data_IF_336487427962
#
_entry.id   IF_336487427962
#
_cell.length_a   1.000
_cell.length_b   1.000
_cell.length_c   1.000
_cell.angle_alpha   90.00
_cell.angle_beta   90.00
_cell.angle_gamma   90.00
#
_symmetry.space_group_name_H-M   'P 1'
#
loop_
_entity.id
_entity.type
_entity.pdbx_description
1 polymer ?
#
# COMPACT_ATOMS: atom_id res chain seq x y z
N UNK A 1 -18.24 -4.45 5.21
CA UNK A 1 -16.41 -4.73 5.34
C UNK A 1 -15.63 -5.05 4.34
N UNK A 2 -14.49 -4.61 4.16
CA UNK A 2 -13.65 -4.20 3.20
C UNK A 2 -13.10 -6.13 3.38
N UNK A 3 -13.38 -6.95 2.17
CA UNK A 3 -12.05 -8.19 2.28
C UNK A 3 -10.73 -8.37 2.52
N UNK A 4 -9.94 -9.32 3.10
CA UNK A 4 -8.75 -9.14 3.24
C UNK A 4 -7.75 -8.84 2.35
N UNK A 5 -6.81 -8.44 2.15
CA UNK A 5 -5.93 -8.13 1.70
C UNK A 5 -4.73 -8.97 1.44
N UNK A 6 -3.58 -9.13 0.21
CA UNK A 6 -2.07 -9.12 0.65
C UNK A 6 -1.42 -8.38 0.14
N UNK A 7 -0.09 -7.85 0.53
CA UNK A 7 0.85 -7.53 -0.26
C UNK A 7 2.04 -8.58 -0.52
N UNK A 8 2.70 -8.08 -1.21
CA UNK A 8 4.01 -9.21 -1.88
C UNK A 8 5.35 -8.57 -1.52
N UNK A 9 6.18 -9.19 -0.66
CA UNK A 9 7.80 -8.57 -0.74
C UNK A 9 8.37 -9.95 -1.63
N UNK A 10 8.87 -9.03 -2.78
CA UNK A 10 10.02 -9.65 -3.26
C UNK A 10 11.52 -9.58 -3.31
N UNK A 11 12.53 -10.51 -3.18
CA UNK A 11 13.85 -10.70 -2.52
C UNK A 11 14.46 -11.51 -3.72
N UNK A 12 15.37 -11.27 -4.26
CA UNK A 12 16.35 -12.44 -4.25
C UNK A 12 17.95 -12.09 -4.15
N UNK A 13 18.78 -12.23 -4.17
CA UNK A 13 20.65 -12.10 -3.93
C UNK A 13 21.07 -11.54 -4.82
N UNK A 14 21.57 -10.32 -5.00
CA UNK A 14 21.93 -9.23 -5.68
C UNK A 14 21.27 -8.04 -6.53
N UNK A 15 20.02 -7.98 -6.24
CA UNK A 15 18.77 -7.79 -6.77
C UNK A 15 18.30 -6.59 -5.86
N UNK A 16 17.48 -5.44 -6.13
CA UNK A 16 16.48 -4.93 -5.49
C UNK A 16 15.16 -5.32 -4.57
N UNK A 17 15.07 -5.64 -3.60
CA UNK A 17 14.30 -5.66 -3.17
C UNK A 17 12.42 -5.31 -3.36
N UNK A 18 11.52 -5.53 -3.72
CA UNK A 18 10.54 -4.73 -4.33
C UNK A 18 9.34 -5.38 -2.79
N UNK A 19 8.64 -3.95 -2.80
CA UNK A 19 7.55 -4.47 -2.30
C UNK A 19 6.33 -4.05 -2.92
N UNK A 20 5.46 -4.96 -2.91
CA UNK A 20 4.22 -4.75 -3.89
C UNK A 20 2.94 -4.38 -2.52
N UNK A 21 2.32 -3.28 -2.30
CA UNK A 21 1.72 -2.88 -1.44
C UNK A 21 0.16 -3.80 -1.05
N UNK A 22 -0.48 -3.78 -2.54
CA UNK A 22 -1.36 -4.13 -2.91
C UNK A 22 -2.64 -3.12 -2.64
N UNK A 23 -4.29 -3.88 -2.16
CA UNK A 23 -5.34 -2.66 -2.75
C UNK A 23 -5.54 -2.37 -0.77
N UNK A 24 -4.29 -1.58 -0.84
CA UNK A 24 -4.54 -1.22 1.30
C UNK A 24 -4.66 0.19 1.24
N UNK A 25 -4.84 0.85 2.31
CA UNK A 25 -4.50 2.06 2.66
C UNK A 25 -2.96 2.24 3.29
N UNK A 26 -2.06 3.30 3.39
CA UNK A 26 -1.16 3.69 4.43
C UNK A 26 -1.28 3.85 5.67
N UNK A 27 -1.29 2.33 6.35
CA UNK A 27 -1.60 1.91 7.30
C UNK A 27 -0.81 1.34 8.54
N UNK A 28 -0.74 1.16 9.61
CA UNK A 28 0.55 0.47 11.03
C UNK A 28 0.91 -0.79 10.14
N UNK A 29 0.55 -1.60 9.31
CA UNK A 29 0.47 -2.84 9.28
C UNK A 29 1.61 -2.88 7.75
N UNK A 30 1.23 -1.92 7.30
CA UNK A 30 2.37 -1.16 6.30
C UNK A 30 3.56 -0.81 6.28
N UNK A 31 3.29 0.09 7.70
CA UNK A 31 4.48 0.95 8.40
C UNK A 31 5.70 -0.27 9.13
N UNK A 32 5.10 -1.55 9.31
CA UNK A 32 5.79 -2.31 9.72
C UNK A 32 6.23 -3.34 8.66
N UNK A 33 5.69 -3.29 7.66
CA UNK A 33 5.98 -3.79 7.08
C UNK A 33 7.42 -3.44 6.35
N UNK A 34 7.32 -2.43 5.36
CA UNK A 34 8.68 -1.42 5.04
C UNK A 34 10.15 -1.36 6.26
N UNK A 35 9.55 -0.90 7.19
CA UNK A 35 10.56 -0.91 8.69
C UNK A 35 11.43 -2.19 8.29
N UNK A 36 10.41 -3.63 8.21
CA UNK A 36 11.18 -4.99 8.33
C UNK A 36 11.61 -5.42 7.31
N UNK A 37 11.43 -4.80 6.07
CA UNK A 37 12.05 -5.65 4.80
C UNK A 37 12.61 -4.96 4.47
N UNK A 38 12.77 -3.46 4.56
CA UNK A 38 13.90 -1.86 3.79
C UNK A 38 13.78 -2.01 2.60
N UNK A 39 12.51 -2.12 2.08
CA UNK A 39 12.63 -2.58 0.36
C UNK A 39 13.23 -1.13 -0.30
N UNK A 40 13.87 -1.55 -1.68
CA UNK A 40 14.50 -0.48 -2.52
C UNK A 40 13.24 0.56 -3.42
N UNK A 41 11.96 -0.56 -3.33
CA UNK A 41 11.03 0.15 -4.28
C UNK A 41 9.33 -0.49 -3.36
N UNK A 42 8.59 0.47 -3.55
CA UNK A 42 7.11 0.26 -3.00
C UNK A 42 6.43 0.08 -4.07
N UNK A 43 5.84 -0.56 -4.45
CA UNK A 43 4.74 -0.28 -5.87
C UNK A 43 3.13 -0.24 -4.86
N UNK A 44 2.20 0.44 -5.63
CA UNK A 44 1.65 1.40 -4.55
C UNK A 44 0.39 1.45 -5.66
N UNK A 45 -0.71 0.97 -5.42
CA UNK A 45 -1.78 1.02 -6.27
C UNK A 45 -2.77 2.39 -5.92
N UNK A 46 -1.94 3.58 -6.52
CA UNK A 46 -2.54 4.44 -6.24
C UNK A 46 -3.55 4.92 -6.95
N UNK A 47 -4.68 4.68 -7.00
CA UNK A 47 -5.93 5.17 -7.91
C UNK A 47 -7.18 5.87 -7.13
N UNK A 48 -6.46 6.10 -5.89
CA UNK A 48 -7.88 6.86 -5.15
C UNK A 48 -9.39 6.40 -5.49
N UNK A 49 -9.67 4.93 -5.04
CA UNK A 49 -10.63 4.47 -4.61
C UNK A 49 -11.30 5.07 -4.27
N UNK A 50 -12.88 5.07 -4.55
CA UNK A 50 -13.85 5.62 -3.31
C UNK A 50 -14.81 4.61 -3.18
N UNK A 51 -15.31 3.87 -2.04
CA UNK A 51 -16.42 3.18 -2.00
C UNK A 51 -17.38 3.98 -0.96
N UNK A 52 -18.68 4.37 -1.49
CA UNK A 52 -19.79 5.46 -1.00
C UNK A 52 -20.17 5.47 0.30
N UNK A 53 -20.11 4.35 0.80
CA UNK A 53 -20.28 3.43 2.18
C UNK A 53 -19.19 4.25 3.15
N UNK A 54 -18.25 3.97 2.77
CA UNK A 54 -16.87 4.49 3.63
C UNK A 54 -16.03 5.39 3.46
N UNK A 55 -16.09 5.97 1.83
CA UNK A 55 -14.93 6.93 1.75
C UNK A 55 -15.73 8.22 1.94
N UNK A 56 -17.00 8.74 2.71
CA UNK A 56 -17.58 9.52 2.88
C UNK A 56 -16.82 9.95 4.10
N UNK A 57 -16.57 9.17 5.70
CA UNK A 57 -16.01 9.61 6.46
C UNK A 57 -14.04 9.09 6.15
N UNK A 58 -13.82 8.01 5.87
CA UNK A 58 -12.52 7.41 6.31
C UNK A 58 -11.34 8.01 4.52
N UNK A 59 -11.71 9.03 3.68
CA UNK A 59 -11.12 8.78 2.20
C UNK A 59 -11.58 7.80 1.37
N UNK A 60 -10.13 7.97 0.38
CA UNK A 60 -9.88 6.65 -0.49
C UNK A 60 -9.45 5.52 0.20
N UNK A 61 -10.03 4.26 -0.14
CA UNK A 61 -9.85 3.08 0.27
C UNK A 61 -8.39 1.92 -0.38
N UNK A 62 -7.92 3.19 -1.18
CA UNK A 62 -6.53 2.64 -1.58
C UNK A 62 -5.55 4.53 -1.82
N UNK A 63 -4.91 4.39 -1.64
CA UNK A 63 -3.63 5.60 -1.97
C UNK A 63 -4.18 6.70 -3.53
N UNK A 64 -4.53 8.06 -3.01
CA UNK A 64 -4.31 8.99 -4.29
C UNK A 64 -3.03 9.44 -4.90
N UNK A 65 -2.95 9.93 -5.99
CA UNK A 65 -2.10 10.51 -6.42
C UNK A 65 -1.35 11.85 -5.34
N UNK A 66 -2.40 12.31 -4.67
CA UNK A 66 -1.46 13.20 -3.37
C UNK A 66 -1.47 12.91 -2.46
N UNK A 67 -1.33 11.71 -1.80
CA UNK A 67 -0.86 10.30 -0.72
C UNK A 67 0.58 10.06 -1.25
N UNK A 68 0.84 9.49 -2.47
CA UNK A 68 1.90 9.37 -2.92
C UNK A 68 3.27 10.24 -3.20
N UNK A 69 2.86 11.45 -4.02
CA UNK A 69 3.76 12.49 -4.78
C UNK A 69 4.30 13.24 -3.43
N UNK A 70 4.09 13.33 -2.47
CA UNK A 70 4.45 14.76 -1.13
C UNK A 70 6.26 14.49 -0.88
#
# INVERSE_FOLDING_TARGET
MMGPVSGYVLKAEGFPTVYIMGDCRWEACIRDTVERFNPDYIVVNSGGAIFPEFSKTDGPIIPDENEVMQ
#
